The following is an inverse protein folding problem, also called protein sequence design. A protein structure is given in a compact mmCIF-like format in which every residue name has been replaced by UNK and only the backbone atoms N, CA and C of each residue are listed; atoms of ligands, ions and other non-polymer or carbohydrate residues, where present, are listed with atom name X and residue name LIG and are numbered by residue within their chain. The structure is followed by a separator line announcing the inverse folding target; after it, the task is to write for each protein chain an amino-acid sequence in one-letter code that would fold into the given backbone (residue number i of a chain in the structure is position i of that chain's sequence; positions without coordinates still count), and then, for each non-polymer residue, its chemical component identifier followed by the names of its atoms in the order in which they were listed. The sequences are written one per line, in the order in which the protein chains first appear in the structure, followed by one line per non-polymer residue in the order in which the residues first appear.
data_IF_060413314827
#
_entry.id   IF_060413314827
#
_cell.length_a   1.000
_cell.length_b   1.000
_cell.length_c   1.000
_cell.angle_alpha   90.00
_cell.angle_beta   90.00
_cell.angle_gamma   90.00
#
_symmetry.space_group_name_H-M   'P 1'
#
loop_
_entity.id
_entity.type
_entity.pdbx_description
1 polymer ?
#
# COMPACT_ATOMS: atom_id res chain seq x y z
N UNK A 1 2.59 -36.44 -19.37
CA UNK A 1 1.64 -35.50 -19.36
C UNK A 1 2.75 -33.95 -18.68
N UNK A 2 3.51 -33.12 -19.62
CA UNK A 2 3.91 -32.18 -19.15
C UNK A 2 2.99 -31.41 -18.06
N UNK A 3 2.90 -31.07 -16.96
CA UNK A 3 2.10 -29.99 -16.31
C UNK A 3 3.39 -28.44 -16.47
N UNK A 4 2.76 -27.58 -16.89
CA UNK A 4 3.73 -26.15 -17.47
C UNK A 4 3.24 -25.45 -15.68
N UNK A 5 4.64 -25.03 -14.78
CA UNK A 5 4.12 -24.30 -14.02
C UNK A 5 4.91 -22.90 -14.49
N UNK A 6 4.29 -22.04 -14.71
CA UNK A 6 3.59 -20.42 -15.26
C UNK A 6 3.39 -19.44 -13.94
N UNK A 7 4.63 -18.90 -13.92
CA UNK A 7 5.56 -18.06 -12.97
C UNK A 7 5.02 -16.67 -13.38
N UNK A 8 4.15 -15.83 -12.66
CA UNK A 8 3.60 -14.71 -13.54
C UNK A 8 4.22 -13.70 -12.70
N UNK A 9 5.56 -12.97 -13.57
CA UNK A 9 5.85 -11.59 -12.61
C UNK A 9 4.87 -10.55 -13.21
N UNK A 10 4.03 -9.97 -12.65
CA UNK A 10 3.28 -8.86 -13.00
C UNK A 10 3.35 -7.52 -12.19
N UNK A 11 4.44 -6.44 -13.41
CA UNK A 11 4.42 -5.11 -13.07
C UNK A 11 2.82 -4.61 -12.93
N UNK A 12 2.45 -3.85 -11.70
CA UNK A 12 1.09 -3.40 -11.59
C UNK A 12 0.93 -2.31 -12.46
N UNK A 13 -0.07 -3.04 -13.27
CA UNK A 13 -1.22 -1.70 -13.99
C UNK A 13 -2.41 -1.51 -13.48
N UNK A 14 -2.56 -0.45 -13.40
CA UNK A 14 -4.08 -0.07 -12.43
C UNK A 14 -5.31 -0.67 -13.51
N UNK A 15 -5.71 -1.81 -12.83
CA UNK A 15 -7.04 -2.45 -13.98
C UNK A 15 -8.12 -1.76 -13.60
N UNK A 16 -8.79 -0.81 -14.15
CA UNK A 16 -10.46 -0.10 -13.86
C UNK A 16 -11.08 -1.21 -13.88
N UNK A 17 -12.66 -1.38 -12.70
CA UNK A 17 -13.03 -2.16 -13.17
C UNK A 17 -14.16 -2.19 -14.34
N UNK A 18 -14.42 -3.06 -15.21
CA UNK A 18 -15.33 -3.19 -16.27
C UNK A 18 -16.60 -4.11 -16.07
N UNK A 19 -18.11 -3.56 -15.47
CA UNK A 19 -18.41 -4.73 -15.35
C UNK A 19 -18.83 -5.70 -16.31
N UNK A 20 -19.89 -6.59 -15.73
CA UNK A 20 -20.07 -8.23 -16.72
C UNK A 20 -20.70 -7.99 -17.63
N UNK A 21 -20.62 -8.39 -18.84
CA UNK A 21 -21.23 -8.47 -20.15
C UNK A 21 -22.13 -9.89 -20.50
N UNK A 22 -23.24 -10.29 -20.13
CA UNK A 22 -23.65 -11.58 -20.25
C UNK A 22 -23.74 -12.19 -21.18
N UNK A 23 -23.62 -13.40 -22.01
CA UNK A 23 -22.97 -14.05 -23.46
C UNK A 23 -24.19 -14.46 -23.33
N UNK A 24 -25.23 -13.64 -24.69
CA UNK A 24 -26.11 -14.12 -25.12
C UNK A 24 -26.19 -14.92 -26.62
N UNK A 25 -26.40 -16.14 -27.02
CA UNK A 25 -26.19 -16.85 -28.25
C UNK A 25 -26.57 -15.81 -29.63
N UNK A 26 -25.79 -15.87 -30.40
CA UNK A 26 -26.29 -15.66 -31.71
C UNK A 26 -27.26 -17.30 -32.44
N UNK A 27 -27.99 -16.27 -33.37
CA UNK A 27 -27.86 -16.49 -35.18
C UNK A 27 -28.80 -15.57 -35.66
N UNK A 28 -28.21 -15.71 -37.23
CA UNK A 28 -27.88 -15.11 -38.08
C UNK A 28 -28.85 -13.92 -39.50
N UNK A 29 -28.85 -13.17 -39.85
CA UNK A 29 -29.08 -12.60 -40.92
C UNK A 29 -28.85 -10.88 -41.01
N UNK A 30 -28.62 -10.81 -42.21
CA UNK A 30 -28.18 -9.56 -43.13
C UNK A 30 -29.38 -8.96 -43.85
N UNK A 31 -29.67 -7.65 -44.86
CA UNK A 31 -28.32 -6.85 -44.77
C UNK A 31 -29.25 -5.00 -44.70
N UNK A 32 -28.36 -4.29 -44.84
CA UNK A 32 -28.41 -2.80 -45.47
C UNK A 32 -28.42 -1.45 -44.90
N UNK A 33 -27.99 -0.78 -45.60
CA UNK A 33 -28.18 0.56 -45.75
C UNK A 33 -27.49 1.90 -44.76
N UNK A 34 -26.66 2.92 -45.12
CA UNK A 34 -26.27 4.31 -44.87
C UNK A 34 -27.40 4.75 -44.44
N UNK A 35 -26.44 6.14 -43.24
CA UNK A 35 -27.33 7.06 -42.60
C UNK A 35 -26.41 7.67 -41.75
N UNK A 36 -25.54 9.17 -42.09
CA UNK A 36 -24.85 9.77 -41.87
C UNK A 36 -25.30 9.96 -40.73
N UNK A 37 -24.76 10.27 -39.14
CA UNK A 37 -25.10 10.77 -38.08
C UNK A 37 -24.51 11.99 -37.39
N UNK A 38 -24.50 13.16 -38.12
CA UNK A 38 -23.70 14.18 -37.22
C UNK A 38 -23.26 14.59 -35.81
N UNK A 39 -22.41 15.13 -35.79
CA UNK A 39 -21.80 15.32 -34.20
C UNK A 39 -23.18 15.85 -33.05
N UNK A 40 -23.28 15.01 -32.18
CA UNK A 40 -23.86 15.80 -30.94
C UNK A 40 -22.14 15.73 -29.93
N UNK A 41 -22.19 17.13 -29.90
CA UNK A 41 -20.92 17.08 -29.04
C UNK A 41 -21.15 17.38 -27.76
N UNK A 42 -21.34 16.39 -26.69
CA UNK A 42 -21.58 16.63 -25.13
C UNK A 42 -20.25 17.02 -24.67
N UNK A 43 -20.52 18.38 -24.15
CA UNK A 43 -19.62 19.06 -23.58
C UNK A 43 -18.49 18.06 -22.72
N UNK A 44 -17.08 18.42 -22.38
CA UNK A 44 -16.47 17.47 -21.60
C UNK A 44 -16.43 17.56 -20.53
N UNK A 45 -16.50 16.75 -19.96
CA UNK A 45 -16.71 17.01 -18.27
C UNK A 45 -14.85 17.48 -17.66
N UNK A 46 -15.14 18.49 -16.52
CA UNK A 46 -13.55 19.66 -16.23
C UNK A 46 -12.69 18.36 -16.48
N UNK A 47 -11.82 19.03 -16.97
CA UNK A 47 -10.29 17.83 -17.11
C UNK A 47 -9.96 17.15 -15.61
N UNK A 48 -9.78 16.02 -15.49
CA UNK A 48 -9.54 15.63 -14.38
C UNK A 48 -7.28 15.59 -14.51
N UNK A 49 -7.46 15.87 -16.29
CA UNK A 49 -6.06 15.90 -16.40
C UNK A 49 -4.91 17.02 -15.82
N UNK A 50 -5.60 18.28 -15.52
CA UNK A 50 -4.52 18.99 -14.75
C UNK A 50 -4.06 18.53 -13.04
N UNK A 51 -5.36 18.38 -12.84
CA UNK A 51 -5.19 17.30 -11.07
C UNK A 51 -4.19 16.36 -11.03
N UNK A 52 -4.55 15.34 -12.03
CA UNK A 52 -3.62 13.84 -12.32
C UNK A 52 -1.91 14.72 -12.25
N UNK A 53 -2.01 15.47 -13.30
CA UNK A 53 -0.31 15.90 -13.92
C UNK A 53 0.47 17.51 -12.48
N UNK A 54 -0.72 17.39 -11.79
CA UNK A 54 -0.19 18.43 -10.58
C UNK A 54 0.37 17.81 -9.35
N UNK A 55 -0.39 16.44 -8.79
CA UNK A 55 -0.20 15.35 -8.21
C UNK A 55 1.09 14.74 -8.58
N UNK A 56 1.36 14.48 -9.87
CA UNK A 56 2.82 13.51 -10.35
C UNK A 56 3.59 14.77 -10.18
N UNK A 57 3.46 15.80 -10.32
CA UNK A 57 4.55 16.86 -10.50
C UNK A 57 4.91 16.83 -8.64
N UNK A 58 4.16 16.68 -7.71
CA UNK A 58 4.43 16.77 -6.36
C UNK A 58 5.21 15.51 -6.12
N UNK A 59 4.41 14.64 -6.59
CA UNK A 59 5.27 13.28 -6.15
C UNK A 59 6.83 13.03 -6.68
N UNK A 60 6.81 13.53 -7.37
CA UNK A 60 8.73 13.87 -8.25
C UNK A 60 9.43 14.56 -7.75
N UNK A 61 8.87 16.15 -7.38
CA UNK A 61 9.47 16.96 -6.79
C UNK A 61 9.80 16.26 -5.36
N UNK A 62 8.75 15.82 -4.56
CA UNK A 62 9.33 15.22 -3.52
C UNK A 62 10.18 13.85 -3.55
N UNK A 63 10.25 12.83 -4.70
CA UNK A 63 11.57 12.00 -4.94
C UNK A 63 12.90 13.12 -4.91
N UNK A 64 12.57 13.92 -5.87
CA UNK A 64 13.97 14.31 -6.01
C UNK A 64 14.59 15.08 -4.86
N UNK A 65 13.35 16.06 -4.02
CA UNK A 65 14.22 16.27 -2.57
C UNK A 65 14.62 15.02 -1.62
N UNK A 66 14.29 13.72 -1.95
CA UNK A 66 14.79 13.20 -1.32
C UNK A 66 15.70 12.24 -1.37
N UNK A 67 16.35 12.18 -2.54
CA UNK A 67 17.25 11.90 -3.56
C UNK A 67 18.68 12.35 -2.97
N UNK A 68 19.50 11.09 -2.56
CA UNK A 68 21.16 11.67 -2.68
C UNK A 68 21.39 12.22 -3.54
N UNK A 69 22.37 13.45 -3.96
CA UNK A 69 22.69 14.16 -4.93
C UNK A 69 23.85 13.37 -5.83
N UNK A 70 23.48 12.75 -6.37
CA UNK A 70 24.39 11.70 -7.83
C UNK A 70 23.40 12.26 -9.17
N UNK A 71 24.62 11.77 -9.76
CA UNK A 71 23.96 11.66 -11.45
C UNK A 71 22.20 11.46 -11.92
N UNK A 72 21.90 10.52 -11.15
CA UNK A 72 20.47 10.49 -11.13
C UNK A 72 19.16 11.31 -11.03
N UNK A 73 19.82 11.66 -9.95
CA UNK A 73 18.91 13.23 -9.14
C UNK A 73 19.32 14.19 -9.71
N UNK A 74 20.41 14.65 -10.49
CA UNK A 74 20.56 15.95 -11.86
C UNK A 74 19.73 15.22 -12.70
N UNK A 75 19.33 13.94 -13.63
CA UNK A 75 18.41 13.85 -14.55
C UNK A 75 17.42 13.98 -14.00
N UNK A 76 17.18 13.65 -13.09
CA UNK A 76 15.68 13.84 -12.45
C UNK A 76 15.13 15.08 -12.58
N UNK A 77 15.98 15.58 -11.77
CA UNK A 77 15.64 17.12 -12.11
C UNK A 77 15.64 18.50 -13.28
N UNK A 78 16.56 17.73 -14.02
CA UNK A 78 16.37 17.88 -15.64
C UNK A 78 14.78 17.72 -16.13
N UNK A 79 14.51 16.40 -15.72
CA UNK A 79 13.09 15.48 -15.97
C UNK A 79 11.68 16.63 -15.39
N UNK A 80 12.12 16.78 -14.16
CA UNK A 80 11.01 18.04 -13.49
C UNK A 80 11.10 18.99 -13.97
N UNK A 81 11.93 19.64 -14.39
CA UNK A 81 12.10 21.15 -15.16
C UNK A 81 10.73 21.05 -16.39
N UNK A 82 11.40 19.96 -17.35
CA UNK A 82 10.96 20.06 -18.63
C UNK A 82 9.11 19.74 -18.08
N UNK A 83 9.31 19.13 -17.04
CA UNK A 83 7.49 18.81 -16.94
C UNK A 83 6.75 19.62 -16.10
N UNK A 84 7.37 20.86 -15.96
CA UNK A 84 7.02 22.01 -14.87
C UNK A 84 6.87 23.05 -16.32
N UNK A 85 7.45 23.11 -16.99
CA UNK A 85 7.40 23.60 -18.56
C UNK A 85 6.46 23.18 -18.71
N UNK A 86 5.99 22.06 -19.37
CA UNK A 86 4.79 21.83 -20.34
C UNK A 86 3.49 21.62 -19.21
N UNK A 87 3.47 21.69 -18.07
CA UNK A 87 2.05 21.63 -17.26
C UNK A 87 1.87 23.39 -17.04
N UNK A 88 3.08 24.50 -17.37
CA UNK A 88 3.02 25.87 -17.26
C UNK A 88 2.40 26.67 -18.90
N UNK A 89 2.37 25.39 -19.99
CA UNK A 89 1.85 25.44 -21.45
C UNK A 89 0.30 24.37 -21.50
N UNK A 90 0.26 24.46 -20.32
CA UNK A 90 -1.17 23.77 -20.39
C UNK A 90 -1.18 22.21 -21.42
N UNK A 91 0.06 21.49 -21.51
CA UNK A 91 0.42 20.35 -21.97
C UNK A 91 0.67 19.42 -20.76
N UNK A 92 -0.87 18.94 -20.19
CA UNK A 92 -0.70 18.23 -19.05
C UNK A 92 -0.21 16.66 -19.21
N UNK A 93 -0.72 16.12 -20.89
CA UNK A 93 -0.17 14.87 -20.58
C UNK A 93 1.49 14.88 -20.97
N UNK A 94 1.86 15.68 -21.72
CA UNK A 94 3.39 15.77 -21.95
C UNK A 94 3.82 15.93 -19.87
N UNK A 95 3.26 16.91 -19.46
CA UNK A 95 3.84 17.37 -17.90
C UNK A 95 3.54 16.14 -17.06
N UNK A 96 2.65 15.09 -16.90
CA UNK A 96 2.53 13.82 -16.40
C UNK A 96 4.02 12.93 -17.16
N UNK A 97 4.08 12.71 -18.48
CA UNK A 97 4.40 12.04 -18.74
C UNK A 97 6.50 12.35 -18.06
N UNK A 98 7.01 13.72 -18.47
CA UNK A 98 7.80 13.91 -18.24
C UNK A 98 8.27 13.64 -16.24
N UNK A 99 6.95 13.90 -15.51
CA UNK A 99 7.16 13.85 -14.43
C UNK A 99 6.64 12.34 -13.66
N UNK A 100 6.58 11.37 -14.42
CA UNK A 100 6.64 9.96 -14.29
C UNK A 100 8.40 9.39 -14.64
N UNK A 101 8.97 10.20 -15.54
CA UNK A 101 10.06 9.81 -15.95
C UNK A 101 11.07 10.28 -14.95
N UNK A 102 10.92 11.58 -14.58
CA UNK A 102 11.78 11.85 -13.44
C UNK A 102 11.78 10.72 -12.38
N UNK A 103 10.45 10.65 -12.04
CA UNK A 103 10.00 9.69 -10.79
C UNK A 103 10.89 8.40 -10.91
N UNK A 104 10.59 7.31 -11.94
CA UNK A 104 11.31 6.23 -12.25
C UNK A 104 12.52 6.43 -12.31
N UNK A 105 13.23 7.55 -12.47
CA UNK A 105 14.95 7.31 -12.66
C UNK A 105 15.55 7.39 -10.73
N UNK A 106 14.70 7.95 -10.25
CA UNK A 106 14.91 8.07 -8.88
C UNK A 106 14.23 6.59 -7.66
N UNK A 107 13.54 6.22 -8.20
CA UNK A 107 12.46 4.85 -7.74
C UNK A 107 12.64 3.03 -8.77
N UNK A 108 13.39 3.09 -9.02
CA UNK A 108 13.92 1.87 -10.06
C UNK A 108 12.65 0.77 -9.47
N UNK A 109 12.80 -0.22 -10.18
CA UNK A 109 12.01 -0.86 -9.78
C UNK A 109 13.08 -2.05 -9.54
N UNK A 110 12.61 -2.71 -8.18
CA UNK A 110 13.31 -3.43 -7.23
C UNK A 110 13.22 -5.12 -7.57
N UNK A 111 13.86 -5.96 -8.28
CA UNK A 111 13.18 -7.14 -8.83
C UNK A 111 13.38 -7.87 -7.43
N UNK A 112 12.58 -8.87 -7.62
CA UNK A 112 12.12 -10.23 -6.79
C UNK A 112 13.53 -10.98 -6.71
N UNK A 113 14.38 -11.48 -5.79
CA UNK A 113 15.19 -12.55 -5.57
C UNK A 113 14.61 -13.95 -4.92
N UNK A 114 14.00 -14.78 -5.57
CA UNK A 114 13.89 -16.19 -5.34
C UNK A 114 14.34 -17.30 -6.08
N UNK A 115 14.01 -18.28 -4.94
CA UNK A 115 14.85 -19.85 -5.25
C UNK A 115 13.74 -20.86 -5.01
N UNK A 116 14.16 -21.51 -6.43
CA UNK A 116 13.29 -22.60 -6.57
C UNK A 116 13.65 -24.10 -6.28
N UNK A 117 13.72 -24.98 -5.22
CA UNK A 117 14.18 -26.08 -5.18
C UNK A 117 13.15 -27.62 -5.05
N UNK A 118 13.00 -27.76 -6.51
CA UNK A 118 12.64 -29.40 -6.43
C UNK A 118 13.62 -30.51 -5.63
N UNK A 119 12.61 -31.03 -5.02
CA UNK A 119 13.22 -32.17 -4.01
C UNK A 119 13.09 -33.66 -5.33
N UNK A 120 13.97 -34.51 -4.77
CA UNK A 120 14.86 -35.31 -5.30
C UNK A 120 13.59 -36.62 -5.59
N UNK A 121 12.38 -36.52 -5.16
CA UNK A 121 11.27 -37.32 -5.13
C UNK A 121 10.25 -36.97 -6.50
N UNK A 122 10.97 -35.74 -7.25
CA UNK A 122 9.70 -35.72 -8.06
C UNK A 122 9.06 -34.86 -7.87
N UNK A 123 8.22 -34.56 -6.57
CA UNK A 123 7.26 -34.29 -6.80
C UNK A 123 7.03 -33.03 -5.27
N UNK A 124 7.89 -32.74 -4.79
CA UNK A 124 8.04 -31.67 -4.12
C UNK A 124 9.04 -30.36 -4.45
N UNK A 125 8.11 -29.25 -4.62
CA UNK A 125 8.76 -27.97 -4.97
C UNK A 125 8.99 -26.70 -3.46
N UNK A 126 9.94 -26.46 -3.56
CA UNK A 126 10.04 -25.42 -2.39
C UNK A 126 10.49 -24.45 -2.94
N UNK A 127 10.04 -22.84 -2.91
CA UNK A 127 9.88 -21.65 -3.28
C UNK A 127 10.36 -20.48 -2.16
N UNK A 128 11.46 -20.06 -2.38
CA UNK A 128 11.88 -19.44 -1.28
C UNK A 128 11.92 -17.64 -1.51
N UNK A 129 11.34 -16.43 -1.11
CA UNK A 129 11.49 -15.92 -1.36
C UNK A 129 13.00 -15.14 -0.62
N UNK A 130 13.62 -14.57 -0.90
CA UNK A 130 15.36 -14.06 -0.58
C UNK A 130 15.17 -12.48 -0.27
N UNK A 131 14.20 -11.60 -1.45
CA UNK A 131 14.67 -10.00 -1.32
C UNK A 131 13.78 -9.68 -2.62
N UNK A 132 13.19 -8.37 -2.17
CA UNK A 132 12.75 -8.21 -3.28
C UNK A 132 10.70 -7.59 -3.01
N UNK A 133 10.05 -7.07 -3.78
CA UNK A 133 8.42 -6.90 -3.84
C UNK A 133 8.27 -8.80 -3.70
N UNK A 134 6.83 -8.68 -2.74
CA UNK A 134 6.23 -10.22 -2.60
C UNK A 134 6.26 -10.97 -3.88
N UNK A 135 6.24 -11.95 -3.59
CA UNK A 135 5.96 -13.43 -5.14
C UNK A 135 5.05 -13.84 -4.54
N UNK A 136 4.15 -13.97 -5.39
CA UNK A 136 3.06 -14.73 -5.57
C UNK A 136 3.08 -16.23 -6.32
N UNK A 137 3.05 -17.34 -5.72
CA UNK A 137 2.94 -19.00 -5.80
C UNK A 137 1.46 -19.21 -5.96
N UNK A 138 1.84 -20.00 -7.33
CA UNK A 138 -0.39 -20.60 -7.13
C UNK A 138 0.52 -22.20 -7.76
N UNK A 139 -0.41 -22.95 -6.81
CA UNK A 139 -0.43 -23.87 -6.96
C UNK A 139 -1.61 -24.72 -6.82
N UNK A 140 -2.12 -25.97 -8.26
CA UNK A 140 -3.60 -26.66 -8.42
C UNK A 140 -4.41 -25.99 -6.87
N UNK A 141 -5.64 -24.70 -7.69
CA UNK A 141 -6.47 -23.95 -7.00
C UNK A 141 -6.08 -23.08 -5.59
N UNK A 142 -4.65 -22.91 -5.58
CA UNK A 142 -4.46 -21.55 -4.32
C UNK A 142 -3.47 -20.95 -4.72
N UNK A 143 -3.45 -19.61 -4.10
CA UNK A 143 -2.66 -18.85 -4.40
C UNK A 143 -2.06 -18.31 -3.05
N UNK A 144 -0.88 -18.24 -3.40
CA UNK A 144 0.67 -17.54 -1.97
C UNK A 144 0.87 -16.81 -2.29
N UNK A 145 0.73 -15.46 -1.25
CA UNK A 145 1.92 -14.58 -1.19
C UNK A 145 3.36 -15.08 -0.41
N UNK A 146 4.60 -14.88 -0.94
CA UNK A 146 5.47 -14.88 0.10
C UNK A 146 6.12 -13.42 0.07
N UNK A 147 6.68 -12.97 1.56
CA UNK A 147 7.02 -11.86 1.87
C UNK A 147 9.00 -12.17 1.65
N UNK A 148 9.19 -11.27 2.07
CA UNK A 148 10.70 -11.62 2.22
C UNK A 148 11.48 -12.42 3.29
N UNK A 149 12.37 -13.32 2.57
CA UNK A 149 12.68 -14.69 3.35
C UNK A 149 11.92 -15.71 3.98
N UNK A 150 10.01 -15.54 3.27
CA UNK A 150 9.46 -16.72 3.65
C UNK A 150 9.64 -18.28 2.23
N UNK A 151 9.15 -19.27 2.74
CA UNK A 151 9.21 -20.36 1.89
C UNK A 151 7.91 -20.64 1.88
N UNK A 152 7.46 -21.67 0.56
CA UNK A 152 6.34 -22.43 0.60
C UNK A 152 6.60 -23.65 -0.15
N UNK A 153 6.14 -24.74 0.42
CA UNK A 153 6.64 -26.24 -0.05
C UNK A 153 4.98 -26.47 -0.71
N UNK A 154 5.11 -26.85 -1.58
CA UNK A 154 4.43 -27.41 -2.77
C UNK A 154 4.15 -28.76 -3.21
N UNK A 155 3.16 -29.72 -2.65
CA UNK A 155 3.64 -31.33 -2.94
C UNK A 155 2.36 -31.17 -4.44
N UNK A 156 2.99 -32.17 -5.00
CA UNK A 156 2.05 -32.65 -6.44
C UNK A 156 0.86 -33.44 -5.98
N UNK A 157 -0.37 -32.96 -6.43
CA UNK A 157 -1.75 -33.57 -6.06
C UNK A 157 -1.55 -33.23 -4.61
N UNK A 158 -1.73 -32.10 -3.63
CA UNK A 158 -1.77 -32.04 -2.61
C UNK A 158 -2.30 -30.66 -3.05
N UNK A 159 -3.35 -30.36 -1.85
CA UNK A 159 -3.89 -28.65 -2.18
C UNK A 159 -3.25 -27.92 -0.95
N UNK A 160 -2.70 -27.04 -1.31
CA UNK A 160 -1.78 -25.52 -0.62
C UNK A 160 -3.07 -25.70 0.45
N UNK A 161 -2.01 -25.83 2.16
CA UNK A 161 -3.17 -25.65 2.91
C UNK A 161 -3.89 -24.18 2.97
N UNK A 162 -5.12 -24.13 3.21
CA UNK A 162 -5.86 -22.50 3.17
C UNK A 162 -4.89 -21.22 3.97
N UNK A 163 -4.68 -20.37 4.10
CA UNK A 163 -4.42 -19.02 4.82
C UNK A 163 -5.19 -19.02 5.57
N UNK A 164 -4.15 -18.58 6.99
CA UNK A 164 -5.34 -18.73 8.23
C UNK A 164 -5.92 -17.06 8.00
N UNK A 165 -7.32 -17.02 8.84
CA UNK A 165 -8.31 -16.00 8.57
C UNK A 165 -7.65 -14.83 9.31
N UNK A 166 -8.36 -13.64 8.47
CA UNK A 166 -7.60 -12.28 9.51
C UNK A 166 -7.93 -12.08 10.68
N UNK A 167 -7.10 -11.91 11.62
CA UNK A 167 -6.96 -11.26 12.65
C UNK A 167 -8.20 -10.01 12.60
N UNK A 168 -9.09 -10.27 13.83
CA UNK A 168 -10.06 -9.11 14.05
C UNK A 168 -9.31 -7.97 15.27
N UNK A 169 -9.01 -6.63 15.17
CA UNK A 169 -8.45 -6.00 15.75
C UNK A 169 -9.61 -5.73 16.90
N UNK A 170 -8.96 -5.41 17.77
CA UNK A 170 -9.90 -5.43 19.50
C UNK A 170 -9.78 -4.22 19.56
N UNK A 171 -8.82 -3.53 20.49
CA UNK A 171 -8.62 -2.19 20.82
C UNK A 171 -7.06 -1.39 20.12
N UNK A 172 -7.17 -0.44 19.83
CA UNK A 172 -8.73 0.68 19.97
C UNK A 172 -9.70 0.69 19.33
N UNK A 173 -11.04 0.75 19.48
CA UNK A 173 -11.76 1.57 18.60
C UNK A 173 -11.51 1.93 17.43
N UNK A 174 -12.29 1.99 16.07
CA UNK A 174 -11.98 1.91 15.10
C UNK A 174 -12.97 3.93 15.23
N UNK A 175 -11.29 4.82 14.92
CA UNK A 175 -11.64 6.17 15.20
C UNK A 175 -11.67 6.24 16.78
N UNK A 176 -10.96 6.09 17.02
CA UNK A 176 -11.02 6.41 18.73
C UNK A 176 -9.54 7.52 19.10
N UNK A 177 -10.02 8.51 19.89
CA UNK A 177 -9.05 9.59 19.80
C UNK A 177 -8.64 9.35 21.46
N UNK A 178 -7.02 9.45 21.42
CA UNK A 178 -6.70 9.23 22.60
C UNK A 178 -5.84 11.07 22.74
N UNK A 179 -6.37 11.44 24.23
CA UNK A 179 -6.07 12.46 25.07
C UNK A 179 -4.92 12.12 25.58
N UNK A 180 -3.42 12.62 25.42
CA UNK A 180 -2.44 12.10 26.46
C UNK A 180 -2.01 13.22 26.59
N UNK A 181 -1.06 13.29 27.69
CA UNK A 181 0.26 14.09 28.36
C UNK A 181 1.33 14.24 27.04
N UNK A 182 1.89 15.27 26.45
CA UNK A 182 2.76 15.07 25.30
C UNK A 182 4.42 14.71 26.37
N UNK A 183 4.94 13.90 25.81
CA UNK A 183 6.62 14.18 26.28
C UNK A 183 6.97 15.38 26.55
N UNK A 184 8.80 15.41 26.79
CA UNK A 184 9.50 16.70 26.41
C UNK A 184 9.86 16.73 24.72
N UNK A 185 9.91 16.13 24.21
CA UNK A 185 10.09 16.04 23.03
C UNK A 185 8.47 16.23 22.11
N UNK A 186 7.43 16.11 22.61
CA UNK A 186 5.99 16.43 22.23
C UNK A 186 5.35 15.49 21.37
N UNK A 187 6.32 13.84 21.91
CA UNK A 187 5.57 12.87 21.50
C UNK A 187 4.29 12.41 22.52
N UNK A 188 3.16 11.55 22.13
CA UNK A 188 2.21 10.87 22.82
C UNK A 188 2.35 9.57 22.71
N UNK A 189 2.42 8.80 24.24
CA UNK A 189 2.58 7.25 23.93
C UNK A 189 2.29 7.40 25.63
N UNK A 190 2.69 5.84 25.99
CA UNK A 190 2.39 4.93 25.00
C UNK A 190 0.61 3.93 24.55
N UNK A 191 0.79 3.78 23.58
CA UNK A 191 -1.14 3.50 22.92
C UNK A 191 -0.68 2.13 22.76
N UNK A 192 -1.59 0.94 23.39
CA UNK A 192 -1.89 -0.48 23.13
C UNK A 192 -2.63 -0.80 21.52
N UNK A 193 -2.05 -0.98 21.12
CA UNK A 193 -2.76 -2.08 19.80
C UNK A 193 -3.11 -3.43 20.28
N UNK A 194 -4.33 -4.32 20.41
CA UNK A 194 -4.81 -5.08 20.73
C UNK A 194 -5.78 -6.18 19.73
N UNK A 195 -5.52 -7.59 19.41
CA UNK A 195 -6.19 -8.29 18.15
C UNK A 195 -7.21 -9.30 18.76
N UNK A 196 -7.52 -10.20 17.83
CA UNK A 196 -7.92 -11.45 18.61
C UNK A 196 -7.31 -12.42 17.87
N UNK A 197 -6.98 -13.35 18.56
CA UNK A 197 -6.15 -14.67 18.21
C UNK A 197 -6.39 -15.64 16.82
N UNK A 198 -6.05 -15.73 16.19
CA UNK A 198 -6.25 -16.66 15.07
C UNK A 198 -5.25 -18.13 14.75
N UNK A 199 -6.29 -18.72 15.04
CA UNK A 199 -5.94 -20.38 14.86
C UNK A 199 -4.91 -20.97 13.77
N UNK A 200 -3.97 -21.60 14.38
CA UNK A 200 -3.00 -21.57 13.68
C UNK A 200 -2.03 -20.82 13.59
N UNK A 201 -2.06 -19.56 13.92
CA UNK A 201 -1.24 -18.00 14.26
C UNK A 201 0.15 -18.56 15.18
N UNK A 202 1.16 -18.22 14.96
CA UNK A 202 2.60 -17.90 15.72
C UNK A 202 2.68 -16.87 16.13
N UNK A 203 3.00 -16.22 15.03
CA UNK A 203 3.36 -15.09 14.62
C UNK A 203 2.15 -13.35 14.24
N UNK A 204 2.54 -12.53 14.64
CA UNK A 204 1.52 -11.37 14.08
C UNK A 204 2.39 -10.17 13.42
N UNK A 205 2.04 -9.55 12.45
CA UNK A 205 2.59 -8.37 11.90
C UNK A 205 1.85 -7.11 11.98
N UNK A 206 2.27 -6.27 12.53
CA UNK A 206 1.09 -4.96 12.90
C UNK A 206 1.90 -3.94 11.99
N UNK A 207 1.40 -3.51 11.30
CA UNK A 207 1.63 -1.90 10.69
C UNK A 207 0.66 -1.21 11.38
N UNK A 208 1.71 0.01 11.40
CA UNK A 208 1.22 1.21 11.87
C UNK A 208 1.19 2.25 10.68
N UNK A 209 0.51 3.15 9.63
CA UNK A 209 0.88 3.91 8.51
C UNK A 209 0.07 5.73 9.47
N UNK A 210 1.22 6.39 9.52
CA UNK A 210 0.33 7.73 9.67
C UNK A 210 -0.56 8.32 8.07
N UNK A 211 -1.77 9.00 8.93
CA UNK A 211 -2.49 9.84 7.47
C UNK A 211 -2.35 11.32 7.79
N UNK A 212 -2.26 11.67 8.89
CA UNK A 212 -1.82 13.27 9.14
C UNK A 212 -1.14 13.63 10.14
N UNK A 213 -0.15 14.03 10.64
CA UNK A 213 0.11 14.67 11.81
C UNK A 213 -0.06 16.41 12.19
N UNK A 214 -0.63 16.53 13.48
CA UNK A 214 -0.67 18.55 13.51
C UNK A 214 1.07 18.95 13.03
N UNK A 215 1.64 18.64 13.85
CA UNK A 215 3.26 19.27 13.39
C UNK A 215 4.46 18.23 13.07
N UNK A 216 5.13 19.11 11.96
CA UNK A 216 6.48 18.25 11.39
C UNK A 216 5.64 17.97 9.85
N UNK A 217 7.06 16.98 9.14
CA UNK A 217 6.80 15.99 8.39
C UNK A 217 5.78 14.37 8.92
N UNK A 218 5.34 14.33 8.13
CA UNK A 218 4.84 12.63 8.04
C UNK A 218 5.84 11.98 8.36
N UNK A 219 5.85 10.78 9.81
CA UNK A 219 6.76 9.72 9.90
C UNK A 219 6.74 8.62 8.73
N UNK A 220 7.82 8.00 8.91
CA UNK A 220 7.54 6.17 8.39
C UNK A 220 6.68 5.64 8.78
N UNK A 221 5.96 4.76 8.43
CA UNK A 221 5.13 3.69 8.48
C UNK A 221 6.08 3.16 9.87
N UNK A 222 5.51 2.62 10.75
CA UNK A 222 5.82 1.58 11.90
C UNK A 222 5.61 0.26 11.65
N UNK A 223 6.23 -0.81 11.72
CA UNK A 223 6.07 -2.21 11.32
C UNK A 223 6.45 -3.10 12.60
N UNK A 224 5.95 -4.15 13.15
CA UNK A 224 6.28 -4.79 14.42
C UNK A 224 5.94 -5.86 13.78
N UNK A 225 6.57 -7.42 14.10
CA UNK A 225 6.61 -8.99 14.16
C UNK A 225 6.60 -9.09 15.67
N UNK A 226 5.21 -9.71 16.19
CA UNK A 226 5.24 -10.00 17.92
C UNK A 226 4.71 -11.73 17.46
N UNK A 227 5.11 -12.62 18.84
CA UNK A 227 4.19 -13.00 19.48
C UNK A 227 2.80 -13.55 20.08
N UNK A 228 3.28 -11.93 20.24
CA UNK A 228 1.98 -11.66 21.40
C UNK A 228 1.00 -11.12 20.48
N UNK A 229 -0.50 -10.53 21.47
CA UNK A 229 -1.62 -10.55 20.81
C UNK A 229 -1.73 -9.14 20.95
N UNK A 230 -0.65 -8.22 21.47
CA UNK A 230 -0.72 -6.85 21.82
C UNK A 230 0.44 -6.07 21.76
N UNK A 231 0.62 -5.25 21.32
CA UNK A 231 1.35 -4.34 20.89
C UNK A 231 1.40 -2.90 21.95
N UNK A 232 2.57 -2.49 22.43
CA UNK A 232 2.71 -1.18 22.85
C UNK A 232 3.53 -0.21 21.81
N UNK A 233 3.16 0.59 21.27
CA UNK A 233 3.39 1.22 20.45
C UNK A 233 4.69 2.20 21.02
N UNK A 234 5.22 2.59 20.58
CA UNK A 234 6.08 3.62 20.68
C UNK A 234 5.72 4.82 20.48
N UNK A 235 6.42 5.90 21.64
CA UNK A 235 5.92 7.35 21.60
C UNK A 235 5.95 7.79 20.29
N UNK A 236 4.54 8.25 19.57
CA UNK A 236 4.30 9.31 17.69
C UNK A 236 3.81 10.27 18.51
N UNK A 237 4.34 11.01 17.73
CA UNK A 237 3.92 12.69 17.31
C UNK A 237 1.96 12.74 17.68
N UNK A 238 1.48 13.73 17.48
CA UNK A 238 0.05 14.39 17.34
C UNK A 238 -0.72 14.16 15.86
N UNK A 239 -1.30 13.15 16.06
CA UNK A 239 -1.63 12.68 14.48
C UNK A 239 -3.12 11.73 14.10
N UNK A 240 -3.54 11.70 13.18
CA UNK A 240 -4.38 10.57 12.81
C UNK A 240 -3.25 9.47 12.09
N UNK A 241 -3.80 8.21 12.40
CA UNK A 241 -2.51 6.74 12.13
C UNK A 241 -3.86 5.93 11.76
N UNK A 242 -3.92 5.07 11.16
CA UNK A 242 -4.08 3.85 10.19
C UNK A 242 -3.57 2.68 10.65
N UNK A 243 -4.15 1.76 11.08
CA UNK A 243 -3.20 0.37 11.81
C UNK A 243 -3.91 -0.93 11.00
N UNK A 244 -3.03 -2.07 10.53
CA UNK A 244 -3.59 -3.08 10.29
C UNK A 244 -2.82 -4.33 11.11
N UNK A 245 -3.20 -6.11 10.98
CA UNK A 245 -2.68 -7.12 11.30
C UNK A 245 -2.65 -7.57 10.73
N UNK A 246 -1.62 -8.86 10.52
CA UNK A 246 -1.71 -9.96 9.32
C UNK A 246 -1.07 -11.12 10.44
N UNK A 247 -1.69 -12.17 10.54
CA UNK A 247 -1.31 -13.30 11.09
C UNK A 247 -0.55 -13.84 9.91
N UNK A 248 0.62 -14.83 10.74
CA UNK A 248 1.55 -15.70 10.16
C UNK A 248 1.33 -16.89 11.03
N UNK A 249 0.86 -18.34 9.66
CA UNK A 249 1.09 -19.45 10.31
C UNK A 249 2.54 -20.29 9.70
N UNK A 250 3.28 -21.04 10.11
CA UNK A 250 4.27 -22.01 9.80
C UNK A 250 3.99 -22.55 8.31
N UNK A 251 2.60 -23.40 8.47
CA UNK A 251 2.19 -23.93 7.65
C UNK A 251 1.42 -23.44 6.65
N UNK A 252 0.33 -22.59 7.01
CA UNK A 252 -0.22 -21.86 6.37
C UNK A 252 0.15 -20.99 5.50
N UNK A 253 0.94 -19.73 6.35
CA UNK A 253 1.59 -18.77 5.37
C UNK A 253 0.66 -17.42 6.52
N UNK A 254 0.52 -16.28 5.39
CA UNK A 254 0.47 -15.01 5.87
C UNK A 254 -1.70 -15.18 5.53
N UNK A 255 -2.02 -14.69 6.48
CA UNK A 255 -3.18 -14.04 6.42
C UNK A 255 -3.32 -12.74 5.26
N UNK A 256 -4.96 -12.45 4.82
CA UNK A 256 -5.32 -10.81 4.34
C UNK A 256 -5.02 -10.24 5.22
N UNK A 257 -4.41 -9.11 5.07
CA UNK A 257 -4.78 -7.98 6.70
C UNK A 257 -5.84 -7.64 7.13
N UNK A 258 -5.81 -7.62 8.14
CA UNK A 258 -7.34 -6.95 8.81
C UNK A 258 -7.99 -6.19 8.59
N UNK A 259 -9.62 -5.72 8.64
CA UNK A 259 -9.71 -4.87 8.41
C UNK A 259 -8.89 -3.44 8.86
N UNK A 260 -8.78 -2.35 8.40
CA UNK A 260 -7.96 -1.49 8.82
C UNK A 260 -8.79 -0.73 9.96
N UNK A 261 -8.57 -0.09 11.05
CA UNK A 261 -8.47 0.79 11.77
C UNK A 261 -7.80 2.11 12.32
N UNK A 262 -8.74 3.09 12.64
CA UNK A 262 -8.08 4.47 12.87
C UNK A 262 -8.05 4.30 14.23
N UNK A 263 -6.53 5.82 14.78
CA UNK A 263 -6.97 6.41 15.76
C UNK A 263 -6.39 7.73 15.91
N UNK A 264 -6.91 8.61 16.63
CA UNK A 264 -6.25 10.12 16.73
C UNK A 264 -5.50 10.19 18.11
N UNK A 265 -4.16 10.72 18.09
CA UNK A 265 -3.62 10.95 19.29
C UNK A 265 -3.41 12.21 19.09
N UNK A 266 -3.76 13.17 20.36
CA UNK A 266 -4.03 14.31 20.44
C UNK A 266 -3.56 14.48 21.87
N UNK A 267 -2.84 16.09 21.81
CA UNK A 267 -2.28 16.65 22.67
C UNK A 267 -2.53 17.10 24.11
N UNK A 268 -3.07 16.65 25.62
CA UNK A 268 -3.72 16.94 26.62
C UNK A 268 -3.27 18.61 26.65
N UNK A 269 -4.27 19.67 26.24
CA UNK A 269 -3.61 20.95 26.43
C UNK A 269 -4.42 21.53 27.72
N UNK A 270 -3.84 21.32 28.73
CA UNK A 270 -3.91 21.98 29.78
C UNK A 270 -4.32 23.07 29.51
N UNK A 271 -5.49 23.57 30.05
CA UNK A 271 -5.57 25.00 29.97
C UNK A 271 -5.01 25.58 31.69
N UNK A 272 -3.86 26.29 31.08
CA UNK A 272 -3.12 27.11 32.09
C UNK A 272 -3.73 28.32 32.49
N UNK A 273 -4.90 28.13 33.56
CA UNK A 273 -5.69 29.01 34.40
C UNK A 273 -4.18 29.53 35.46
N UNK A 274 -3.59 30.84 35.13
CA UNK A 274 -2.31 32.01 35.61
C UNK A 274 -2.93 32.53 37.04
N UNK A 275 -3.28 32.26 37.94
CA UNK A 275 -4.18 33.35 38.99
C UNK A 275 -2.84 34.38 39.41
N UNK A 276 -2.90 35.00 38.81
CA UNK A 276 -2.32 36.51 39.22
C UNK A 276 -2.73 37.14 40.23
N UNK A 277 -2.04 36.98 40.88
CA UNK A 277 -2.09 37.71 42.29
C UNK A 277 -3.12 38.95 42.77
N UNK A 278 -3.59 39.49 41.64
CA UNK A 278 -4.71 40.67 41.74
C UNK A 278 -5.93 40.70 40.23
N UNK A 279 -6.18 39.02 40.38
CA UNK A 279 -7.27 39.34 39.28
C UNK A 279 -7.70 38.12 38.42
N UNK A 280 -8.55 37.63 38.01
CA UNK A 280 -8.86 36.81 36.64
C UNK A 280 -8.77 37.54 35.56
N UNK A 281 -7.55 36.99 34.37
CA UNK A 281 -7.75 37.51 33.37
C UNK A 281 -8.15 35.97 32.21
N UNK A 282 -9.38 36.01 31.10
CA UNK A 282 -9.14 35.62 30.51
C UNK A 282 -8.32 35.64 29.37
#
# INVERSE_FOLDING_TARGET
MKAALWLSAWMGLSVVPSAPTVVGHEPPEAPARRGSGGSGATPKAPSAEPQTALKALEMSRAAVKAAPNDARRREAEDRLKDAEAHFQQARYADALHKADEAWALLNPPQPSLFTVEVGHDGGTTTVTHRQGPPVTVEAQHATRILAKGESVRVQQGTVLPEPPSAPQPVQPTDKYRFTLKPSAQGLLGPVTLSWAAVEGATRYEVEVVPETVEAGPLPSPVREVLGARQWALPALPAGRYRWTVTAVSPGQGRSVPSTARRFELAADALELNIKVKDGWQK
#
